data_IF_842132944583
#
_entry.id   IF_842132944583
#
_cell.length_a   1.000
_cell.length_b   1.000
_cell.length_c   1.000
_cell.angle_alpha   90.00
_cell.angle_beta   90.00
_cell.angle_gamma   90.00
#
_symmetry.space_group_name_H-M   'P 1'
#
loop_
_entity.id
_entity.type
_entity.pdbx_description
1 polymer ?
#
# COMPACT_ATOMS: atom_id res chain seq x y z
N UNK A 1 8.97 -6.72 3.94
CA UNK A 1 10.49 -6.05 4.30
C UNK A 1 11.53 -7.55 3.45
N UNK A 2 10.60 -8.71 3.15
CA UNK A 2 11.51 -9.89 2.63
C UNK A 2 11.40 -9.33 1.12
N UNK A 3 10.14 -9.17 0.74
CA UNK A 3 9.71 -9.13 -0.46
C UNK A 3 10.88 -7.92 -0.99
N UNK A 4 10.71 -6.73 -0.47
CA UNK A 4 11.85 -5.54 -0.80
C UNK A 4 13.12 -5.94 -0.57
N UNK A 5 13.61 -6.82 0.53
CA UNK A 5 15.52 -7.36 0.65
C UNK A 5 15.32 -8.10 -0.74
N UNK A 6 14.03 -8.54 -1.66
CA UNK A 6 14.22 -9.30 -3.07
C UNK A 6 14.32 -8.90 -4.02
N UNK A 7 13.85 -7.95 -3.82
CA UNK A 7 14.24 -6.99 -5.29
C UNK A 7 15.18 -5.89 -4.89
N UNK A 8 15.77 -5.43 -3.76
CA UNK A 8 17.16 -5.41 -3.66
C UNK A 8 18.13 -6.35 -4.29
N UNK A 9 17.77 -7.75 -3.91
CA UNK A 9 18.98 -8.94 -3.97
C UNK A 9 18.77 -8.78 -5.87
N UNK A 10 17.31 -8.95 -6.56
CA UNK A 10 17.48 -8.68 -7.39
C UNK A 10 18.74 -7.31 -8.64
N UNK A 11 18.27 -6.48 -8.00
CA UNK A 11 18.90 -5.33 -8.17
C UNK A 11 20.96 -5.63 -8.02
N UNK A 12 21.14 -6.86 -7.21
CA UNK A 12 22.40 -7.55 -7.26
C UNK A 12 22.83 -8.98 -8.17
N UNK A 13 22.83 -7.96 -9.26
CA UNK A 13 24.40 -7.86 -10.68
C UNK A 13 25.21 -7.38 -9.68
N UNK A 14 24.84 -6.37 -8.51
CA UNK A 14 26.02 -5.72 -7.83
C UNK A 14 26.29 -6.39 -6.56
N UNK A 15 27.39 -6.82 -6.48
CA UNK A 15 28.05 -7.71 -5.24
C UNK A 15 27.84 -7.18 -3.85
N UNK A 16 26.78 -7.56 -3.15
CA UNK A 16 26.82 -7.15 -1.55
C UNK A 16 27.46 -8.22 -0.86
N UNK A 17 28.63 -7.76 -0.30
CA UNK A 17 29.73 -8.40 0.54
C UNK A 17 29.60 -8.30 1.79
N UNK A 18 28.87 -8.35 3.01
CA UNK A 18 29.30 -7.77 4.41
C UNK A 18 28.90 -6.31 4.48
N UNK A 19 27.79 -6.55 3.79
CA UNK A 19 27.16 -4.92 4.18
C UNK A 19 27.96 -3.71 3.41
N UNK A 20 28.35 -3.96 2.13
CA UNK A 20 29.15 -2.33 1.69
C UNK A 20 28.48 -2.75 0.38
N UNK A 21 28.58 -1.26 -0.37
CA UNK A 21 28.59 -1.83 -1.85
C UNK A 21 29.83 -1.12 -2.59
N UNK A 22 30.19 -2.15 -3.34
CA UNK A 22 31.64 -1.82 -3.64
C UNK A 22 31.40 -1.14 -4.66
N UNK A 23 30.63 -0.09 -5.51
CA UNK A 23 30.76 0.71 -6.00
C UNK A 23 29.94 1.55 -6.54
N UNK A 24 29.75 2.56 -5.46
CA UNK A 24 29.15 3.84 -5.81
C UNK A 24 29.28 4.93 -6.92
N UNK A 25 29.92 4.59 -7.75
CA UNK A 25 30.69 6.04 -8.70
C UNK A 25 29.84 5.78 -10.28
N UNK A 26 28.89 4.75 -10.11
CA UNK A 26 28.43 4.44 -11.37
C UNK A 26 27.05 4.60 -11.09
N UNK A 27 26.18 5.38 -9.67
CA UNK A 27 25.29 5.32 -9.52
C UNK A 27 24.60 6.49 -9.50
N UNK A 28 23.54 7.18 -10.12
CA UNK A 28 22.94 8.52 -10.50
C UNK A 28 22.78 9.33 -9.28
N UNK A 29 22.50 10.49 -8.82
CA UNK A 29 22.75 11.48 -7.54
C UNK A 29 21.19 10.54 -6.72
N UNK A 30 19.46 10.47 -8.24
CA UNK A 30 19.38 9.79 -7.37
C UNK A 30 18.89 8.14 -6.88
N UNK A 31 19.80 7.72 -7.19
CA UNK A 31 19.92 6.09 -6.52
C UNK A 31 20.32 6.08 -5.91
N UNK A 32 21.52 6.70 -5.29
CA UNK A 32 22.40 7.01 -4.18
C UNK A 32 21.41 7.96 -2.96
N UNK A 33 20.40 8.65 -3.51
CA UNK A 33 19.65 9.32 -2.19
C UNK A 33 18.53 8.05 -2.01
N UNK A 34 17.92 7.27 -2.66
CA UNK A 34 17.19 6.21 -2.59
C UNK A 34 17.62 5.13 -1.89
N UNK A 35 19.02 4.63 -1.89
CA UNK A 35 20.17 3.64 -1.25
C UNK A 35 20.21 4.47 0.36
N UNK A 36 20.44 5.30 0.01
CA UNK A 36 20.76 6.08 1.44
C UNK A 36 19.47 5.92 2.48
N UNK A 37 18.56 6.35 1.98
CA UNK A 37 17.30 6.29 2.61
C UNK A 37 16.39 4.78 2.59
N UNK A 38 16.88 3.66 1.86
CA UNK A 38 16.61 2.08 2.02
C UNK A 38 17.90 1.93 3.49
N UNK A 39 19.09 2.10 3.06
CA UNK A 39 19.79 1.81 4.36
C UNK A 39 19.80 2.19 5.65
N UNK A 40 19.16 3.79 5.60
CA UNK A 40 18.88 4.45 6.86
C UNK A 40 17.46 3.82 7.44
N UNK A 41 16.61 2.81 6.59
CA UNK A 41 15.19 2.22 6.97
C UNK A 41 15.91 0.83 7.12
N UNK A 42 16.86 -0.03 6.70
CA UNK A 42 17.48 -0.86 6.56
C UNK A 42 18.50 -1.35 8.38
N UNK A 43 19.17 0.02 8.48
CA UNK A 43 19.39 -0.20 9.92
C UNK A 43 18.71 0.33 10.90
N UNK A 44 17.68 1.20 10.61
CA UNK A 44 16.76 0.89 11.68
C UNK A 44 16.08 -0.53 11.67
N UNK A 45 15.47 -1.14 10.96
CA UNK A 45 14.60 -2.10 11.07
C UNK A 45 15.75 -3.31 11.59
N UNK A 46 16.88 -3.73 11.51
CA UNK A 46 17.77 -4.54 11.97
C UNK A 46 18.15 -4.35 13.34
N UNK A 47 18.19 -3.22 13.31
CA UNK A 47 18.82 -2.42 14.48
C UNK A 47 17.50 -2.54 15.76
N UNK A 48 16.40 -2.77 15.30
CA UNK A 48 15.34 -2.23 16.23
C UNK A 48 15.17 -4.04 16.94
N UNK A 49 15.67 -5.21 16.14
CA UNK A 49 15.42 -6.20 16.77
C UNK A 49 15.98 -6.84 18.30
N UNK A 50 17.30 -5.86 18.63
CA UNK A 50 18.28 -6.22 19.42
C UNK A 50 18.01 -5.31 20.72
N UNK A 51 17.03 -3.86 20.31
CA UNK A 51 17.34 -2.81 21.59
C UNK A 51 16.17 -3.52 22.76
N UNK A 52 16.78 -3.54 24.09
CA UNK A 52 16.13 -3.95 25.21
C UNK A 52 15.16 -3.26 25.50
N UNK A 53 14.38 -1.97 25.27
CA UNK A 53 13.50 -1.35 25.25
C UNK A 53 12.61 -2.37 24.50
N UNK A 54 13.00 -3.02 23.29
CA UNK A 54 11.61 -3.25 21.91
C UNK A 54 11.27 -4.55 23.03
N UNK A 55 12.23 -5.52 23.24
CA UNK A 55 12.27 -6.63 24.44
C UNK A 55 11.16 -6.70 25.56
N UNK A 56 11.22 -5.68 26.27
CA UNK A 56 10.71 -5.32 27.07
C UNK A 56 9.25 -4.37 27.37
N UNK A 57 9.05 -3.59 26.22
CA UNK A 57 7.96 -3.41 25.56
C UNK A 57 6.82 -4.51 25.25
N UNK A 58 7.61 -5.46 24.22
CA UNK A 58 6.70 -6.82 23.87
C UNK A 58 6.47 -8.18 25.16
N UNK A 59 7.07 -7.89 26.31
CA UNK A 59 7.07 -8.67 27.17
C UNK A 59 6.05 -8.01 28.38
N UNK A 60 5.89 -6.84 28.52
CA UNK A 60 5.02 -5.83 29.14
C UNK A 60 3.16 -6.02 28.50
N UNK A 61 3.67 -5.74 26.98
CA UNK A 61 2.43 -5.86 26.09
C UNK A 61 1.59 -7.71 26.42
N UNK A 62 2.59 -8.22 26.60
CA UNK A 62 2.29 -9.56 26.34
C UNK A 62 1.21 -10.27 27.79
N UNK A 63 2.78 -9.37 29.06
CA UNK A 63 1.28 -9.83 29.85
C UNK A 63 0.09 -8.83 30.87
N UNK A 64 -0.32 -7.56 29.79
CA UNK A 64 -1.25 -7.12 30.00
C UNK A 64 -2.51 -7.88 28.46
N UNK A 65 -1.77 -8.38 27.51
CA UNK A 65 -2.58 -8.96 26.36
C UNK A 65 -3.28 -10.43 27.52
N UNK A 66 -2.47 -10.85 28.17
CA UNK A 66 -2.72 -12.08 28.85
C UNK A 66 -3.34 -11.78 30.24
N UNK A 67 -3.77 -11.05 30.54
CA UNK A 67 -4.62 -10.20 32.18
C UNK A 67 -3.63 -10.82 33.20
N UNK A 68 -2.34 -10.26 33.13
CA UNK A 68 -1.48 -10.38 34.36
C UNK A 68 -1.68 -8.82 34.88
N UNK A 69 -2.21 -7.70 34.11
CA UNK A 69 -2.10 -6.28 34.55
C UNK A 69 -3.50 -6.29 34.23
N UNK A 70 -4.71 -6.17 34.83
CA UNK A 70 -5.85 -5.36 34.90
C UNK A 70 -6.42 -4.44 34.32
N UNK A 71 -7.42 -4.04 33.86
CA UNK A 71 -7.84 -3.10 33.42
C UNK A 71 -7.49 -2.19 34.67
N UNK A 72 -7.44 -0.74 34.57
CA UNK A 72 -7.59 0.10 35.94
C UNK A 72 -6.47 -0.06 36.58
N UNK A 73 -5.17 -1.18 36.97
CA UNK A 73 -4.18 -1.74 37.68
C UNK A 73 -3.10 -0.73 37.49
N UNK A 74 -2.54 -0.39 38.28
CA UNK A 74 -1.16 0.58 38.08
C UNK A 74 0.16 -0.20 38.00
N UNK A 75 0.93 -0.30 36.94
CA UNK A 75 2.15 -1.19 36.20
C UNK A 75 3.03 -0.79 37.21
N UNK A 76 4.08 -1.37 38.02
CA UNK A 76 5.31 -1.43 38.51
C UNK A 76 5.92 -0.14 37.97
N UNK A 77 6.21 0.71 39.30
CA UNK A 77 7.25 2.09 39.01
C UNK A 77 8.34 1.59 38.10
N UNK A 78 9.34 2.75 37.19
CA UNK A 78 9.67 2.60 36.26
C UNK A 78 10.84 2.79 37.21
N UNK A 79 11.60 3.09 38.62
CA UNK A 79 12.26 2.15 38.65
C UNK A 79 12.17 0.82 39.24
N UNK A 80 11.15 0.34 39.86
CA UNK A 80 10.45 -1.39 40.25
C UNK A 80 11.10 -1.89 38.64
N UNK A 81 11.07 -1.51 37.69
CA UNK A 81 10.85 -2.29 36.41
C UNK A 81 11.92 -2.55 35.68
N UNK A 82 13.49 -1.01 36.19
CA UNK A 82 14.31 -0.83 36.14
C UNK A 82 15.56 -1.98 36.38
N UNK A 83 14.98 -1.92 38.11
CA UNK A 83 15.25 -3.19 38.88
C UNK A 83 14.98 -4.46 38.22
N UNK A 84 14.04 -5.28 37.47
CA UNK A 84 13.05 -6.36 37.42
C UNK A 84 13.71 -6.40 36.17
N UNK A 85 14.14 -5.90 35.12
CA UNK A 85 14.92 -6.13 33.95
C UNK A 85 16.05 -6.02 33.56
N UNK A 86 16.68 -5.58 34.64
CA UNK A 86 18.47 -4.98 34.62
C UNK A 86 18.83 -4.39 34.09
N UNK A 87 17.89 -3.15 33.29
CA UNK A 87 18.51 -2.25 32.81
C UNK A 87 18.25 -0.58 32.95
N UNK A 88 18.23 0.57 32.49
CA UNK A 88 18.54 1.92 32.98
C UNK A 88 17.34 2.17 32.59
N UNK A 89 16.59 3.36 33.64
CA UNK A 89 15.44 3.65 33.24
C UNK A 89 15.00 4.64 31.99
N UNK A 90 16.28 5.18 31.31
CA UNK A 90 15.30 5.56 29.51
C UNK A 90 14.88 4.82 28.98
N UNK A 91 15.89 2.91 29.23
CA UNK A 91 15.17 2.08 28.72
C UNK A 91 13.68 1.42 28.96
N UNK A 92 13.38 1.85 30.07
CA UNK A 92 12.12 1.08 30.19
C UNK A 92 11.09 2.19 30.13
N UNK A 93 11.89 3.76 30.41
CA UNK A 93 10.62 5.03 29.98
C UNK A 93 10.41 5.01 28.45
N UNK A 94 10.68 4.22 27.23
CA UNK A 94 10.84 4.10 25.71
C UNK A 94 10.15 2.85 25.93
N UNK A 95 10.36 1.89 26.18
CA UNK A 95 9.32 1.03 26.77
C UNK A 95 7.91 1.51 27.08
N UNK A 96 7.91 1.81 27.98
CA UNK A 96 5.99 2.84 28.33
C UNK A 96 5.58 3.52 27.79
N UNK A 97 6.43 4.07 27.08
CA UNK A 97 6.40 5.12 26.08
C UNK A 97 5.22 4.63 24.65
N UNK A 98 5.97 3.98 24.46
CA UNK A 98 5.17 2.85 23.47
C UNK A 98 3.87 2.49 23.30
N UNK A 99 3.94 1.11 24.86
CA UNK A 99 2.78 1.14 25.47
C UNK A 99 1.66 2.27 25.88
N UNK A 100 1.96 3.55 26.25
CA UNK A 100 0.94 4.86 26.04
C UNK A 100 0.64 5.01 24.59
N UNK A 101 2.02 5.03 23.83
CA UNK A 101 1.10 5.15 22.21
C UNK A 101 0.41 4.29 21.44
N UNK A 102 0.71 2.95 21.90
CA UNK A 102 -0.03 2.14 21.15
C UNK A 102 -1.73 1.94 22.21
N UNK A 103 -1.95 2.70 22.95
CA UNK A 103 -2.94 2.56 24.55
C UNK A 103 -3.36 1.43 25.65
N UNK A 104 -2.20 0.94 25.41
CA UNK A 104 -2.23 -0.40 26.25
C UNK A 104 -2.19 0.40 27.44
N UNK A 105 -1.50 1.05 27.76
CA UNK A 105 -1.30 2.23 29.33
C UNK A 105 -1.61 3.93 29.29
N UNK A 106 -1.79 3.98 30.40
CA UNK A 106 -1.83 5.84 30.38
C UNK A 106 -1.20 6.04 31.51
N UNK A 107 -0.51 7.62 31.06
CA UNK A 107 0.87 7.93 32.41
C UNK A 107 -0.20 8.73 33.05
N UNK A 108 -0.63 8.99 34.66
CA UNK A 108 -1.15 9.74 35.25
C UNK A 108 0.02 10.72 35.97
N UNK A 109 0.00 11.84 36.09
CA UNK A 109 0.76 12.36 36.77
C UNK A 109 0.72 12.22 38.12
N UNK A 110 1.75 12.08 38.71
CA UNK A 110 2.72 12.04 40.31
C UNK A 110 2.00 10.78 40.74
N UNK A 111 1.15 10.09 40.01
CA UNK A 111 0.68 8.92 40.23
C UNK A 111 0.84 7.61 39.40
N UNK A 112 1.85 7.64 38.36
CA UNK A 112 2.21 6.06 37.73
C UNK A 112 1.09 6.15 36.42
N UNK A 113 1.54 4.92 35.68
CA UNK A 113 1.46 4.44 34.77
C UNK A 113 -0.07 3.15 34.93
N UNK A 114 -1.12 3.27 34.26
CA UNK A 114 -2.00 2.31 34.22
C UNK A 114 -2.53 1.96 33.11
N UNK A 115 -3.66 0.62 33.28
CA UNK A 115 -3.63 -0.27 32.08
C UNK A 115 -5.04 0.25 31.90
N UNK A 116 -5.28 0.84 30.69
CA UNK A 116 -6.08 1.28 29.58
C UNK A 116 -6.89 -0.12 28.94
N UNK A 117 -6.34 -0.87 28.65
CA UNK A 117 -6.31 -1.83 27.74
C UNK A 117 -7.48 -2.74 28.32
N UNK A 118 -8.69 -2.95 27.36
CA UNK A 118 -9.49 -3.74 27.73
C UNK A 118 -9.85 -4.70 26.61
N UNK A 119 -10.03 -6.09 26.86
CA UNK A 119 -10.12 -6.97 25.72
C UNK A 119 -11.16 -6.86 25.39
N UNK A 120 -12.57 -7.03 26.11
CA UNK A 120 -14.06 -6.98 26.00
C UNK A 120 -14.29 -5.94 24.75
N UNK A 121 -13.46 -4.39 24.93
CA UNK A 121 -13.77 -3.13 24.18
C UNK A 121 -13.16 -3.81 22.73
N UNK A 122 -12.41 -4.19 22.40
CA UNK A 122 -11.59 -4.61 21.16
C UNK A 122 -12.50 -5.88 20.46
N UNK A 123 -12.91 -7.24 21.28
CA UNK A 123 -13.26 -8.17 20.59
C UNK A 123 -14.49 -8.73 21.13
N UNK A 124 -15.89 -8.53 21.03
CA UNK A 124 -17.23 -8.69 21.38
C UNK A 124 -17.08 -10.51 21.10
N UNK A 125 -16.95 -10.82 22.45
CA UNK A 125 -17.88 -11.80 22.86
C UNK A 125 -16.78 -13.17 22.38
N UNK A 126 -16.43 -14.27 23.14
CA UNK A 126 -15.67 -15.18 23.46
C UNK A 126 -15.84 -16.75 22.01
N UNK A 127 -16.37 -16.19 21.14
CA UNK A 127 -16.88 -17.64 20.05
C UNK A 127 -16.17 -17.04 19.40
N UNK A 128 -15.21 -15.34 18.50
CA UNK A 128 -14.86 -15.22 17.79
C UNK A 128 -13.11 -15.98 17.62
N UNK A 129 -12.72 -16.17 18.80
CA UNK A 129 -11.28 -15.78 18.77
C UNK A 129 -10.58 -17.42 18.55
N UNK A 130 -10.71 -18.29 18.26
CA UNK A 130 -10.69 -19.58 18.11
C UNK A 130 -10.46 -19.56 16.22
N UNK A 131 -12.22 -18.82 15.76
CA UNK A 131 -12.06 -18.79 14.12
C UNK A 131 -10.66 -17.83 13.48
N UNK A 132 -10.56 -16.80 13.98
CA UNK A 132 -9.56 -15.93 13.82
C UNK A 132 -7.92 -16.06 14.13
N UNK A 133 -7.65 -17.16 15.09
CA UNK A 133 -6.28 -17.80 15.09
C UNK A 133 -5.95 -17.99 14.10
N UNK A 134 -7.00 -19.14 13.56
CA UNK A 134 -5.87 -19.95 12.79
C UNK A 134 -5.87 -19.56 11.12
N UNK A 135 -6.97 -18.49 10.93
CA UNK A 135 -6.60 -17.35 9.75
C UNK A 135 -5.38 -16.80 9.46
N UNK A 136 -5.05 -16.39 10.36
CA UNK A 136 -4.15 -14.93 10.93
C UNK A 136 -2.72 -15.61 10.84
N UNK A 137 -2.60 -16.72 11.20
CA UNK A 137 -0.66 -17.32 11.70
C UNK A 137 -0.22 -18.27 10.11
N UNK A 138 0.15 -17.55 9.06
CA UNK A 138 0.87 -18.08 8.35
C UNK A 138 2.15 -17.29 7.58
N UNK A 139 2.21 -16.61 7.72
CA UNK A 139 3.25 -15.19 7.95
C UNK A 139 3.48 -14.17 9.06
N UNK A 140 5.06 -14.11 8.98
CA UNK A 140 5.22 -12.78 9.74
C UNK A 140 5.06 -11.69 9.31
N UNK A 141 4.05 -11.16 9.20
CA UNK A 141 3.49 -9.63 9.16
C UNK A 141 4.32 -8.74 9.19
N UNK A 142 5.42 -8.35 7.86
CA UNK A 142 6.12 -7.30 7.51
C UNK A 142 5.54 -5.86 7.47
N UNK A 143 4.07 -6.12 8.15
CA UNK A 143 3.11 -4.60 8.03
C UNK A 143 3.80 -4.04 9.58
N UNK A 144 4.03 -2.83 9.08
CA UNK A 144 4.57 -1.83 10.70
C UNK A 144 3.35 -0.78 10.99
N UNK A 145 2.40 -2.44 11.94
CA UNK A 145 1.64 -2.01 12.67
C UNK A 145 1.55 -0.93 13.77
N UNK A 146 2.96 -0.84 14.60
CA UNK A 146 3.27 0.25 15.23
C UNK A 146 3.03 1.51 14.66
N UNK A 147 3.57 1.62 13.72
CA UNK A 147 3.69 3.02 12.76
C UNK A 147 2.08 3.45 12.67
N UNK A 148 1.00 1.87 12.50
CA UNK A 148 -0.27 2.52 11.47
C UNK A 148 -0.75 2.82 13.06
N UNK A 149 -0.89 1.97 13.69
CA UNK A 149 -1.51 2.13 15.02
C UNK A 149 -1.06 3.62 15.61
N UNK A 150 0.21 3.64 15.70
CA UNK A 150 0.47 5.03 16.31
C UNK A 150 -0.39 6.39 15.63
N UNK A 151 -0.33 6.29 14.13
CA UNK A 151 -0.59 7.09 12.92
C UNK A 151 -2.21 7.29 12.95
N UNK A 152 -3.39 6.08 13.07
CA UNK A 152 -4.04 6.11 13.58
C UNK A 152 -4.82 7.21 14.52
N UNK A 153 -4.01 6.71 15.83
CA UNK A 153 -4.70 7.68 16.84
C UNK A 153 -3.91 8.53 16.80
N UNK A 154 -3.22 9.27 16.39
CA UNK A 154 -2.93 10.83 15.93
C UNK A 154 -3.78 11.47 15.22
N UNK A 155 -4.32 10.60 14.09
CA UNK A 155 -5.57 11.17 12.96
C UNK A 155 -6.84 11.57 13.83
N UNK A 156 -7.04 10.31 14.92
CA UNK A 156 -8.51 10.58 15.47
C UNK A 156 -8.30 11.46 16.59
N UNK A 157 -7.03 11.91 17.13
CA UNK A 157 -6.95 12.90 18.32
C UNK A 157 -6.88 14.25 17.51
N UNK A 158 -6.69 14.19 16.19
CA UNK A 158 -6.45 15.55 15.62
C UNK A 158 -7.70 15.79 14.72
N UNK A 159 -8.43 15.18 14.60
CA UNK A 159 -9.68 15.03 13.65
C UNK A 159 -11.04 14.63 14.18
N UNK A 160 -10.81 14.03 15.23
CA UNK A 160 -12.06 13.80 16.58
C UNK A 160 -13.30 12.81 15.87
N UNK A 161 -14.34 13.63 15.87
CA UNK A 161 -15.09 13.12 14.85
C UNK A 161 -15.35 13.32 13.49
N UNK A 162 -15.02 14.82 13.15
CA UNK A 162 -15.09 15.36 11.68
C UNK A 162 -14.38 13.69 10.67
N UNK A 163 -12.93 12.74 11.33
CA UNK A 163 -12.94 11.62 10.90
C UNK A 163 -14.10 10.69 10.33
N UNK A 164 -15.00 10.40 11.24
CA UNK A 164 -16.60 9.74 10.96
C UNK A 164 -17.40 10.07 10.23
N UNK A 165 -17.82 11.78 9.98
CA UNK A 165 -18.27 12.52 9.03
C UNK A 165 -18.77 11.75 7.49
N UNK A 166 -19.54 12.73 7.00
CA UNK A 166 -20.05 12.36 5.91
C UNK A 166 -18.83 13.10 5.00
N UNK A 167 -17.83 12.35 4.12
CA UNK A 167 -17.17 12.89 2.66
C UNK A 167 -17.32 13.14 2.01
N UNK A 168 -16.67 13.97 0.83
CA UNK A 168 -17.01 13.63 -0.23
C UNK A 168 -17.03 12.39 -1.08
N UNK A 169 -18.03 12.50 -1.94
CA UNK A 169 -18.37 11.61 -3.04
C UNK A 169 -17.00 10.74 -3.26
N UNK A 170 -16.40 11.77 -4.04
CA UNK A 170 -14.74 10.85 -4.37
C UNK A 170 -14.05 10.65 -3.67
N UNK A 171 -14.34 10.54 -1.74
CA UNK A 171 -13.35 10.18 -0.83
C UNK A 171 -12.87 11.61 -0.43
N UNK A 172 -12.21 11.71 1.11
CA UNK A 172 -11.53 12.49 1.94
C UNK A 172 -10.67 13.21 0.66
N UNK A 173 -10.92 14.61 0.82
CA UNK A 173 -9.96 15.91 0.18
C UNK A 173 -8.67 15.63 0.48
N UNK A 174 -8.19 15.32 1.94
CA UNK A 174 -6.50 15.31 2.52
C UNK A 174 -6.13 14.16 1.76
N UNK A 175 -6.74 12.88 1.51
CA UNK A 175 -6.04 11.86 1.15
C UNK A 175 -6.09 12.20 0.05
N UNK A 176 -6.85 12.75 -0.81
CA UNK A 176 -6.50 12.56 -2.32
C UNK A 176 -5.83 14.06 -2.55
N UNK A 177 -5.07 15.10 -2.17
CA UNK A 177 -4.30 15.82 -2.02
C UNK A 177 -2.79 14.88 -1.74
N UNK A 178 -3.14 14.25 -0.64
CA UNK A 178 -1.84 12.95 -0.01
C UNK A 178 -1.14 12.18 -1.33
N UNK A 179 -2.49 12.02 -1.88
CA UNK A 179 -2.24 10.79 -3.42
C UNK A 179 -1.69 11.99 -4.44
N UNK A 180 -1.84 12.72 -4.74
CA UNK A 180 -1.28 14.11 -5.58
C UNK A 180 -0.03 13.90 -5.48
N UNK A 181 0.23 14.28 -4.07
CA UNK A 181 1.89 14.73 -3.69
C UNK A 181 2.27 13.24 -4.06
N UNK A 182 2.22 12.51 -4.26
CA UNK A 182 2.60 10.80 -3.98
C UNK A 182 2.46 10.64 -5.40
N UNK A 183 1.90 10.75 -5.88
CA UNK A 183 2.09 10.55 -7.89
C UNK A 183 2.90 11.78 -7.97
N UNK A 184 2.96 12.75 -8.28
CA UNK A 184 4.19 13.84 -8.73
C UNK A 184 5.46 13.64 -8.19
N UNK A 185 5.60 12.61 -6.75
CA UNK A 185 7.13 12.15 -6.48
C UNK A 185 7.52 11.20 -6.96
N UNK A 186 6.44 10.25 -7.24
CA UNK A 186 6.87 8.76 -7.52
C UNK A 186 7.17 8.26 -9.13
N UNK A 187 5.87 8.98 -8.84
CA UNK A 187 5.43 8.67 -10.69
C UNK A 187 6.34 9.95 -11.75
N UNK A 188 5.88 11.22 -10.92
CA UNK A 188 6.13 12.38 -12.06
C UNK A 188 4.75 13.01 -12.18
N UNK A 189 4.06 12.20 -12.27
CA UNK A 189 2.39 12.70 -12.40
C UNK A 189 2.07 13.90 -11.86
N UNK A 190 1.47 14.75 -12.51
CA UNK A 190 0.98 16.39 -12.02
C UNK A 190 -0.36 16.28 -11.94
N UNK A 191 -1.31 16.14 -11.02
CA UNK A 191 -2.50 15.66 -11.38
C UNK A 191 -3.11 16.31 -9.72
N UNK A 192 -3.98 17.15 -10.63
CA UNK A 192 -5.13 18.22 -8.89
C UNK A 192 -6.35 16.96 -8.29
N UNK A 193 -6.22 17.02 -7.05
CA UNK A 193 -6.72 16.75 -6.42
C UNK A 193 -8.84 16.10 -6.79
N UNK A 194 -8.56 16.97 -7.10
CA UNK A 194 -10.70 16.70 -7.75
C UNK A 194 -10.22 16.11 -8.79
N UNK A 195 -9.41 15.44 -9.56
CA UNK A 195 -9.65 14.36 -10.42
C UNK A 195 -9.44 13.23 -9.75
N UNK A 196 -9.19 12.95 -8.59
CA UNK A 196 -8.90 11.67 -8.17
C UNK A 196 -10.19 10.94 -7.46
N UNK A 197 -10.57 9.82 -7.57
CA UNK A 197 -11.34 9.30 -6.81
C UNK A 197 -11.04 7.83 -6.23
N UNK A 198 -10.93 8.13 -5.01
CA UNK A 198 -10.88 7.17 -3.89
C UNK A 198 -11.92 5.95 -3.46
N UNK A 199 -11.50 4.56 -4.01
CA UNK A 199 -11.81 3.58 -4.06
C UNK A 199 -11.69 2.22 -3.33
N UNK A 200 -12.77 1.23 -2.50
CA UNK A 200 -12.61 0.59 -1.64
C UNK A 200 -12.14 -0.75 -2.72
N UNK A 201 -11.13 -0.27 -3.20
CA UNK A 201 -10.20 -1.78 -3.62
C UNK A 201 -10.53 -1.67 -5.08
N UNK A 202 -9.59 -2.28 -5.97
CA UNK A 202 -9.66 -2.21 -7.88
C UNK A 202 -10.77 -2.51 -8.53
N UNK A 203 -11.52 -3.80 -7.25
CA UNK A 203 -12.52 -4.34 -8.04
C UNK A 203 -13.51 -3.16 -8.45
N UNK A 204 -14.22 -2.73 -6.68
CA UNK A 204 -15.16 -1.37 -7.40
C UNK A 204 -14.83 -0.04 -8.10
N UNK A 205 -13.04 0.08 -8.04
CA UNK A 205 -13.24 1.21 -9.20
C UNK A 205 -13.06 0.36 -10.57
N UNK A 206 -13.25 -1.07 -10.90
CA UNK A 206 -13.83 -1.70 -12.25
C UNK A 206 -15.26 -1.20 -12.86
N UNK A 207 -16.21 -1.55 -11.48
CA UNK A 207 -17.35 -0.92 -11.57
C UNK A 207 -17.49 0.11 -11.91
N UNK A 208 -17.04 1.19 -11.27
CA UNK A 208 -17.17 2.75 -11.32
C UNK A 208 -16.59 2.82 -13.09
N UNK A 209 -15.72 2.24 -13.20
CA UNK A 209 -15.49 2.75 -14.64
C UNK A 209 -16.60 2.20 -15.88
N UNK A 210 -17.15 1.14 -15.56
CA UNK A 210 -18.24 0.60 -16.08
C UNK A 210 -19.49 1.66 -16.40
N UNK A 211 -19.60 2.62 -15.30
CA UNK A 211 -21.04 3.25 -14.47
C UNK A 211 -20.05 4.78 -15.25
N UNK A 212 -19.26 4.61 -15.79
CA UNK A 212 -18.54 6.47 -16.93
C UNK A 212 -19.01 5.87 -17.67
N UNK A 213 -18.26 4.61 -18.30
CA UNK A 213 -17.70 4.65 -19.70
C UNK A 213 -19.27 4.02 -20.77
N UNK A 214 -20.11 3.21 -19.90
CA UNK A 214 -21.12 2.96 -20.21
C UNK A 214 -20.71 1.06 -20.43
N UNK A 215 -22.12 0.27 -20.44
CA UNK A 215 -22.47 -0.97 -20.43
C UNK A 215 -22.24 -1.57 -21.83
N UNK A 216 -22.97 -0.81 -22.69
CA UNK A 216 -22.97 -0.66 -24.06
C UNK A 216 -21.89 -0.87 -25.24
N UNK A 217 -21.09 -0.41 -24.62
CA UNK A 217 -19.30 -0.81 -24.96
C UNK A 217 -18.66 -2.07 -25.27
N UNK A 218 -17.68 -2.07 -25.66
CA UNK A 218 -16.93 -3.32 -25.82
C UNK A 218 -15.71 -2.83 -24.98
N UNK A 219 -15.18 -3.70 -23.98
CA UNK A 219 -14.30 -3.74 -22.97
C UNK A 219 -13.27 -4.38 -24.08
N UNK A 220 -11.94 -4.35 -24.01
CA UNK A 220 -10.98 -5.15 -24.75
C UNK A 220 -10.00 -5.18 -23.20
N UNK A 221 -9.87 -6.65 -22.98
CA UNK A 221 -9.02 -6.95 -21.89
C UNK A 221 -7.84 -8.05 -22.60
N UNK A 222 -6.72 -7.59 -21.53
CA UNK A 222 -5.83 -8.82 -22.24
C UNK A 222 -5.78 -10.29 -21.67
N UNK A 223 -5.00 -11.12 -22.57
CA UNK A 223 -5.57 -12.53 -22.46
C UNK A 223 -4.30 -13.54 -22.57
N UNK A 224 -3.69 -13.79 -21.80
CA UNK A 224 -4.65 -13.52 -19.94
C UNK A 224 -4.21 -12.42 -19.27
N UNK A 225 -5.52 -12.02 -18.60
CA UNK A 225 -5.07 -11.01 -17.45
C UNK A 225 -5.56 -11.69 -16.32
N UNK A 226 -5.74 -10.83 -15.16
CA UNK A 226 -5.86 -10.59 -13.81
C UNK A 226 -7.69 -11.42 -14.12
N UNK A 227 -8.27 -12.43 -13.29
CA UNK A 227 -9.40 -12.92 -13.22
C UNK A 227 -10.28 -12.10 -13.24
N UNK A 228 -10.02 -11.24 -11.82
CA UNK A 228 -11.18 -10.27 -11.14
C UNK A 228 -11.67 -9.52 -12.36
N UNK A 229 -10.38 -8.62 -13.59
CA UNK A 229 -10.98 -8.05 -14.15
C UNK A 229 -12.47 -8.38 -15.43
N UNK A 230 -12.37 -9.61 -15.61
CA UNK A 230 -12.92 -10.57 -16.33
C UNK A 230 -14.27 -10.69 -15.37
N UNK A 231 -14.19 -11.15 -14.35
CA UNK A 231 -15.55 -11.20 -13.30
C UNK A 231 -16.02 -9.79 -13.28
N UNK A 232 -15.25 -9.14 -13.29
CA UNK A 232 -16.06 -7.96 -12.67
C UNK A 232 -16.82 -7.27 -13.88
N UNK A 233 -16.29 -7.35 -14.90
CA UNK A 233 -17.02 -6.79 -16.27
C UNK A 233 -18.02 -7.56 -16.37
N UNK A 234 -18.12 -9.15 -16.85
CA UNK A 234 -18.92 -10.01 -16.76
C UNK A 234 -20.10 -9.26 -15.73
N UNK A 235 -19.78 -9.31 -14.70
CA UNK A 235 -21.25 -8.91 -13.29
C UNK A 235 -22.08 -7.68 -13.90
N UNK A 236 -21.47 -7.30 -14.45
CA UNK A 236 -21.55 -5.64 -14.94
C UNK A 236 -22.22 -5.42 -16.67
N UNK A 237 -22.63 -7.03 -17.18
CA UNK A 237 -23.15 -7.18 -17.93
C UNK A 237 -22.40 -6.40 -19.37
N UNK A 238 -21.22 -6.11 -18.91
CA UNK A 238 -20.60 -5.64 -20.59
C UNK A 238 -20.03 -6.53 -21.60
N UNK A 239 -19.97 -6.49 -22.67
CA UNK A 239 -18.98 -7.32 -23.48
C UNK A 239 -17.87 -7.13 -23.56
N UNK A 240 -17.26 -8.59 -23.51
CA UNK A 240 -15.35 -7.96 -23.09
C UNK A 240 -14.73 -9.15 -24.35
N UNK A 241 -13.69 -8.11 -24.93
CA UNK A 241 -13.18 -8.79 -26.15
C UNK A 241 -11.99 -9.27 -25.43
N UNK A 242 -11.26 -10.60 -25.30
CA UNK A 242 -9.87 -11.09 -25.03
C UNK A 242 -8.91 -10.78 -26.09
N UNK A 243 -7.87 -10.23 -25.64
CA UNK A 243 -6.74 -9.64 -26.71
C UNK A 243 -5.77 -10.21 -26.28
N UNK A 244 -4.89 -11.12 -27.46
CA UNK A 244 -4.08 -12.12 -26.77
C UNK A 244 -2.80 -10.64 -26.27
N UNK A 245 -1.60 -11.48 -25.43
CA UNK A 245 -1.11 -10.61 -25.46
C UNK A 245 0.66 -11.01 -25.80
N UNK A 246 1.24 -10.57 -26.10
CA UNK A 246 2.50 -10.73 -27.09
C UNK A 246 3.66 -10.21 -25.83
N UNK A 247 4.53 -10.59 -26.62
CA UNK A 247 5.80 -10.20 -25.81
C UNK A 247 6.10 -8.76 -24.93
N UNK A 248 5.26 -7.95 -25.48
CA UNK A 248 5.75 -6.25 -25.09
C UNK A 248 4.09 -5.81 -24.98
N UNK A 249 3.43 -6.48 -24.86
CA UNK A 249 1.80 -6.27 -24.43
C UNK A 249 0.78 -6.72 -25.78
N UNK A 250 -0.30 -6.16 -25.79
CA UNK A 250 -1.44 -6.96 -27.04
C UNK A 250 -0.83 -6.86 -28.11
N UNK A 251 -1.63 -8.10 -28.84
CA UNK A 251 -0.15 -7.83 -29.95
C UNK A 251 -1.04 -7.18 -30.91
N UNK A 252 -0.55 -6.33 -32.12
CA UNK A 252 -0.76 -5.10 -32.64
C UNK A 252 -1.82 -5.64 -33.59
N UNK A 253 -1.56 -6.75 -33.80
CA UNK A 253 -2.93 -7.56 -34.92
C UNK A 253 -3.75 -7.24 -34.43
N UNK A 254 -3.77 -8.13 -33.09
CA UNK A 254 -5.37 -8.40 -32.39
C UNK A 254 -5.77 -6.96 -31.92
N UNK A 255 -5.04 -5.60 -31.22
CA UNK A 255 -5.09 -4.42 -31.25
C UNK A 255 -6.12 -3.61 -32.68
N UNK A 256 -5.78 -3.95 -33.91
CA UNK A 256 -6.22 -3.34 -35.28
C UNK A 256 -7.65 -3.84 -35.32
N UNK A 257 -7.88 -5.32 -35.00
CA UNK A 257 -8.95 -5.87 -35.20
C UNK A 257 -10.58 -5.98 -34.24
N UNK A 258 -10.05 -5.41 -33.15
CA UNK A 258 -11.01 -5.87 -32.32
C UNK A 258 -11.71 -4.65 -32.28
N UNK A 259 -13.17 -5.20 -31.66
CA UNK A 259 -14.08 -4.21 -31.74
C UNK A 259 -14.46 -3.20 -30.34
N UNK A 260 -13.50 -3.24 -29.57
CA UNK A 260 -13.24 -2.65 -28.09
C UNK A 260 -13.17 -1.15 -28.67
N UNK A 261 -13.66 -0.30 -27.93
CA UNK A 261 -14.02 0.62 -27.47
C UNK A 261 -13.53 1.10 -26.10
N UNK A 262 -12.98 0.74 -25.35
CA UNK A 262 -12.16 0.88 -23.95
C UNK A 262 -11.24 -0.32 -23.67
N UNK A 263 -9.72 -0.37 -23.77
CA UNK A 263 -8.86 -1.31 -23.48
C UNK A 263 -8.57 -0.98 -21.89
N UNK A 264 -8.42 -2.04 -20.58
CA UNK A 264 -7.94 -2.32 -20.13
C UNK A 264 -6.46 -2.80 -20.02
N UNK A 265 -5.69 -2.02 -19.75
CA UNK A 265 -4.38 -2.64 -19.59
C UNK A 265 -3.82 -2.35 -18.37
N UNK A 266 -2.85 -3.11 -18.23
CA UNK A 266 -1.59 -3.73 -17.27
C UNK A 266 -0.28 -3.76 -17.59
N UNK A 267 0.39 -2.30 -17.87
CA UNK A 267 1.36 -1.90 -18.62
C UNK A 267 2.44 -2.12 -17.74
N UNK A 268 2.89 -2.56 -16.59
CA UNK A 268 4.10 -2.29 -15.86
C UNK A 268 4.11 -3.88 -15.67
N UNK A 269 3.35 -4.50 -15.04
CA UNK A 269 3.69 -6.40 -14.81
C UNK A 269 2.27 -6.85 -15.39
N UNK A 270 1.50 -7.35 -16.32
CA UNK A 270 0.57 -7.71 -16.91
C UNK A 270 0.78 -9.66 -15.81
N UNK A 271 -0.24 -9.40 -14.72
CA UNK A 271 -0.35 -10.95 -14.16
C UNK A 271 -1.66 -11.56 -14.85
N UNK A 272 -1.21 -13.02 -15.41
CA UNK A 272 -0.31 -13.93 -14.90
C UNK A 272 0.88 -13.72 -15.60
N UNK A 273 1.31 -13.51 -16.75
CA UNK A 273 2.20 -13.56 -17.99
C UNK A 273 3.34 -12.48 -17.52
N UNK A 274 3.59 -11.67 -16.22
CA UNK A 274 4.72 -10.67 -16.26
C UNK A 274 5.28 -9.88 -17.41
N UNK A 275 3.60 -9.94 -18.83
CA UNK A 275 4.67 -9.03 -19.36
C UNK A 275 4.78 -7.43 -19.27
N UNK A 276 5.74 -7.04 -19.82
CA UNK A 276 5.63 -5.26 -19.16
C UNK A 276 5.28 -4.63 -21.06
N UNK A 277 4.73 -3.40 -20.61
CA UNK A 277 4.78 -2.61 -22.48
C UNK A 277 5.94 -1.98 -22.46
N UNK A 278 6.72 -1.80 -23.46
CA UNK A 278 7.87 -1.08 -23.76
C UNK A 278 7.23 0.34 -24.58
N UNK A 279 7.81 1.13 -24.56
CA UNK A 279 8.05 2.19 -25.35
C UNK A 279 7.02 2.51 -26.15
N UNK A 280 7.53 1.56 -27.53
CA UNK A 280 6.41 1.06 -28.63
C UNK A 280 5.32 1.06 -28.57
N UNK A 281 4.98 -0.09 -27.91
CA UNK A 281 3.98 -0.50 -27.57
C UNK A 281 2.86 0.70 -26.71
N UNK A 282 3.70 1.57 -25.57
CA UNK A 282 2.28 2.83 -24.80
C UNK A 282 1.82 3.41 -26.32
N UNK A 283 3.29 3.98 -27.23
CA UNK A 283 2.65 4.87 -28.25
C UNK A 283 1.54 4.16 -29.32
N UNK A 284 1.71 2.88 -29.28
CA UNK A 284 0.67 2.03 -30.28
C UNK A 284 -0.59 2.55 -29.72
N UNK A 285 -0.77 1.93 -28.27
CA UNK A 285 -2.06 2.21 -27.29
C UNK A 285 -2.54 3.43 -27.52
N UNK A 286 -1.39 4.45 -27.27
CA UNK A 286 -2.17 6.45 -27.77
C UNK A 286 -2.51 6.43 -28.80
N UNK A 287 -2.08 5.33 -30.10
CA UNK A 287 -2.27 5.61 -31.32
C UNK A 287 -3.91 5.38 -31.73
N UNK A 288 -4.04 4.24 -30.92
CA UNK A 288 -5.15 3.47 -31.10
C UNK A 288 -6.22 4.04 -30.45
N UNK A 289 -6.04 4.81 -29.19
CA UNK A 289 -7.30 5.69 -28.26
C UNK A 289 -7.19 6.80 -29.25
N UNK A 290 -6.68 7.03 -29.87
CA UNK A 290 -6.88 8.69 -30.65
C UNK A 290 -7.83 8.68 -32.04
N UNK A 291 -7.50 7.07 -32.36
CA UNK A 291 -8.21 7.33 -33.85
C UNK A 291 -9.84 7.35 -33.71
N UNK A 292 -10.98 7.35 -32.46
CA UNK A 292 -12.12 7.81 -32.55
C UNK A 292 -12.40 7.72 -31.23
N UNK A 293 -14.18 7.61 -30.53
CA UNK A 293 -14.63 7.90 -29.05
C UNK A 293 -14.06 6.58 -28.29
N UNK A 294 -12.99 6.04 -27.99
CA UNK A 294 -12.28 5.36 -27.41
C UNK A 294 -11.06 5.88 -26.09
N UNK A 295 -10.91 4.61 -25.01
CA UNK A 295 -10.83 5.10 -24.13
C UNK A 295 -9.76 4.18 -23.68
N UNK A 296 -8.80 4.07 -22.53
CA UNK A 296 -7.70 3.09 -21.84
C UNK A 296 -7.72 3.62 -20.53
N UNK A 297 -8.32 2.27 -19.58
CA UNK A 297 -7.77 2.23 -18.52
C UNK A 297 -6.55 1.39 -18.65
N UNK A 298 -5.76 2.34 -17.60
CA UNK A 298 -4.26 2.01 -17.35
C UNK A 298 -3.85 1.53 -15.94
N UNK A 299 -4.30 -0.03 -15.44
CA UNK A 299 -3.99 -0.19 -14.31
C UNK A 299 -2.56 -0.86 -13.61
N UNK A 300 -2.16 0.29 -12.93
CA UNK A 300 -1.01 0.51 -12.35
C UNK A 300 -0.89 -0.54 -10.72
N UNK A 301 -1.09 -1.60 -10.76
CA UNK A 301 -0.90 -2.04 -9.37
C UNK A 301 0.47 -2.33 -8.97
N UNK A 302 1.44 -1.99 -9.32
CA UNK A 302 2.83 -2.78 -8.93
C UNK A 302 3.92 -1.53 -9.41
N UNK A 303 3.94 -0.76 -10.00
CA UNK A 303 5.09 -0.21 -10.30
C UNK A 303 5.95 0.23 -9.66
N UNK A 304 5.61 0.42 -7.84
CA UNK A 304 6.40 1.24 -7.19
C UNK A 304 7.30 0.04 -6.94
N UNK A 305 7.05 -1.36 -6.91
CA UNK A 305 8.26 -2.43 -6.71
C UNK A 305 8.92 -2.82 -7.83
N UNK A 306 8.68 -1.82 -8.99
CA UNK A 306 10.01 -2.46 -10.27
C UNK A 306 10.47 -1.14 -10.37
N UNK A 307 12.02 -1.04 -9.56
CA UNK A 307 12.57 -0.31 -10.06
C UNK A 307 13.09 0.79 -11.65
N UNK A 308 13.19 -0.46 -12.82
CA UNK A 308 13.35 -0.03 -14.12
C UNK A 308 12.05 0.55 -14.39
N UNK A 309 11.03 0.61 -13.91
CA UNK A 309 9.62 1.34 -14.72
C UNK A 309 9.87 2.65 -13.60
N UNK A 310 10.21 2.83 -12.41
CA UNK A 310 10.49 4.26 -11.89
C UNK A 310 11.01 5.32 -12.74
N UNK A 311 9.92 6.07 -13.33
CA UNK A 311 10.21 7.15 -14.02
C UNK A 311 10.03 7.17 -15.76
N UNK A 312 9.38 5.94 -15.81
CA UNK A 312 8.67 6.11 -17.52
C UNK A 312 7.32 6.60 -17.25
N UNK A 313 7.11 7.17 -18.34
CA UNK A 313 5.97 8.05 -18.52
C UNK A 313 4.92 6.85 -18.82
N UNK A 314 3.77 7.46 -18.33
CA UNK A 314 2.31 6.81 -18.25
C UNK A 314 1.77 6.74 -18.96
N UNK A 315 0.80 6.14 -19.63
CA UNK A 315 -0.36 5.92 -20.53
C UNK A 315 -1.00 7.75 -20.68
N UNK A 316 -1.30 7.71 -18.83
CA UNK A 316 -2.11 8.36 -18.08
C UNK A 316 -1.20 10.26 -19.08
N UNK A 317 0.18 10.15 -18.79
CA UNK A 317 1.12 10.74 -19.03
C UNK A 317 1.10 11.51 -20.45
N UNK A 318 0.65 10.36 -21.52
CA UNK A 318 0.87 10.63 -22.50
C UNK A 318 -0.67 11.06 -23.27
N UNK A 319 -1.31 10.93 -22.87
CA UNK A 319 -2.73 11.41 -23.14
C UNK A 319 -3.78 11.25 -22.49
N UNK A 320 -3.77 12.48 -21.62
CA UNK A 320 -4.70 12.64 -20.04
C UNK A 320 -6.15 12.99 -20.56
N UNK A 321 -6.35 13.13 -21.61
CA UNK A 321 -8.06 13.24 -22.44
C UNK A 321 -8.36 11.72 -22.07
N UNK A 322 -7.87 11.01 -22.50
CA UNK A 322 -8.61 9.83 -23.06
C UNK A 322 -7.49 8.69 -22.00
N UNK A 323 -7.06 8.73 -20.94
CA UNK A 323 -6.50 7.68 -19.88
C UNK A 323 -7.57 8.07 -18.88
N UNK A 324 -7.63 6.63 -18.17
CA UNK A 324 -8.03 6.65 -16.92
C UNK A 324 -6.61 5.95 -16.54
N UNK A 325 -5.97 6.33 -15.15
CA UNK A 325 -5.43 5.90 -14.40
C UNK A 325 -5.76 5.10 -13.13
N UNK A 326 -5.17 3.95 -12.64
CA UNK A 326 -6.05 3.14 -11.74
C UNK A 326 -4.72 2.82 -10.56
N UNK A 327 -4.23 2.71 -9.76
CA UNK A 327 -3.77 2.00 -8.42
C UNK A 327 -4.20 1.33 -7.31
N UNK A 328 -3.89 0.64 -6.53
CA UNK A 328 -4.28 0.41 -5.53
C UNK A 328 -2.83 0.02 -4.27
N UNK A 329 -3.28 0.52 -3.06
CA UNK A 329 -2.51 0.34 -1.75
C UNK A 329 -2.36 -1.36 -1.03
N UNK A 330 -3.25 -2.08 -2.08
CA UNK A 330 -3.01 -3.30 -1.28
C UNK A 330 -1.56 -4.24 -1.67
N UNK A 331 -0.98 -3.61 -2.22
CA UNK A 331 0.54 -3.88 -2.79
C UNK A 331 1.33 -3.41 -1.65
N UNK A 332 1.23 -2.21 -1.37
CA UNK A 332 2.30 -0.88 -0.61
C UNK A 332 1.82 -0.82 0.79
N UNK A 333 0.47 -0.92 1.20
CA UNK A 333 0.23 -1.08 2.63
C UNK A 333 -0.34 -2.34 2.91
N UNK A 334 -1.79 -2.57 2.86
CA UNK A 334 -2.15 -4.16 3.15
C UNK A 334 -2.90 -4.25 2.02
N UNK A 335 -3.68 -5.46 2.10
CA UNK A 335 -4.30 -6.10 1.20
C UNK A 335 -5.90 -5.63 1.79
N UNK A 336 -6.15 -5.63 3.34
CA UNK A 336 -6.84 -5.83 4.38
C UNK A 336 -7.49 -4.39 4.28
N UNK A 337 -6.64 -3.38 3.83
CA UNK A 337 -7.06 -1.82 3.85
C UNK A 337 -8.01 -1.56 2.86
N UNK A 338 -7.83 -2.41 1.54
CA UNK A 338 -9.09 -2.17 0.84
C UNK A 338 -9.09 -0.38 0.24
N UNK A 339 -7.66 0.04 -0.08
CA UNK A 339 -7.85 1.41 -0.51
C UNK A 339 -7.33 1.07 -2.38
N UNK A 340 -7.99 1.60 -3.02
CA UNK A 340 -7.26 2.01 -3.94
C UNK A 340 -7.93 3.25 -4.81
N UNK A 341 -7.14 4.04 -5.83
CA UNK A 341 -7.43 4.84 -6.24
C UNK A 341 -7.92 5.31 -7.99
N UNK A 342 -8.52 6.35 -8.55
CA UNK A 342 -8.10 6.18 -10.18
C UNK A 342 -8.04 7.63 -10.58
N UNK A 343 -7.24 8.25 -11.53
CA UNK A 343 -7.42 9.56 -11.53
C UNK A 343 -8.42 9.53 -12.95
N UNK A 344 -9.11 10.58 -12.91
CA UNK A 344 -9.94 10.43 -14.25
C UNK A 344 -9.68 11.59 -15.10
N UNK A 345 -9.50 11.75 -16.41
CA UNK A 345 -9.65 12.49 -17.41
C UNK A 345 -10.28 14.14 -16.97
N UNK A 346 -9.48 15.06 -17.67
CA UNK A 346 -9.64 16.66 -17.25
C UNK A 346 -11.61 16.69 -17.27
#
# INVERSE_FOLDING_TARGET
>A
LNYFLHCITEVDKVNFRNGEINNLSVLSRKQKMILSDVKIMYDIAMNTKDKAYIRIYEQLKDRILHEDYLYGTKLPSKRELSRQFGVSLPTIEHALLMLMEEGYIRSEERSGNFVIYRREEMFGREGLKASLRETIVTEESSFPYSVFARTAREVLSIYEESVLGKGDGKGCHTLRQAIAAYLGRYRGMHVEADRIVIGAGSEYLYSLVVSLLGRTRVYGIEDPSYEAIGKTYRYQDVVIDRLPLGTHGIESRALQKTKASILHVTPYRSYPSNTSTDHRKRKEYISWVNETDRWIVEDDYESEFTPAILGSETLYEMDPDHVIYMNTFSRTVSPSIRLSYMVLPP
#
